data_IF_590645713650
#
_entry.id   IF_590645713650
#
_cell.length_a   1.000
_cell.length_b   1.000
_cell.length_c   1.000
_cell.angle_alpha   90.00
_cell.angle_beta   90.00
_cell.angle_gamma   90.00
#
_symmetry.space_group_name_H-M   'P 1'
#
loop_
_entity.id
_entity.type
_entity.pdbx_description
1 polymer ?
#
# COMPACT_ATOMS: atom_id res chain seq x y z
N UNK A 1 -67.24 -16.63 -24.90
CA UNK A 1 -66.04 -16.71 -24.30
C UNK A 1 -64.74 -15.56 -24.82
N UNK A 2 -64.55 -15.87 -26.35
CA UNK A 2 -63.51 -14.91 -26.93
C UNK A 2 -63.40 -13.65 -26.11
N UNK A 3 -64.65 -13.20 -26.47
CA UNK A 3 -64.30 -11.83 -25.72
C UNK A 3 -63.76 -11.56 -24.47
N UNK A 4 -63.62 -12.26 -23.60
CA UNK A 4 -63.36 -12.42 -22.54
C UNK A 4 -61.65 -13.04 -22.39
N UNK A 5 -61.20 -13.67 -23.39
CA UNK A 5 -59.71 -14.30 -23.25
C UNK A 5 -59.06 -12.81 -23.79
N UNK A 6 -59.65 -12.25 -25.09
CA UNK A 6 -58.94 -10.84 -25.38
C UNK A 6 -58.44 -9.52 -24.89
N UNK A 7 -59.70 -9.64 -23.60
CA UNK A 7 -59.89 -8.68 -22.91
C UNK A 7 -58.79 -8.70 -22.16
N UNK A 8 -58.43 -10.18 -21.41
CA UNK A 8 -57.46 -10.71 -20.42
C UNK A 8 -55.82 -10.38 -21.44
N UNK A 9 -55.57 -10.72 -22.62
CA UNK A 9 -54.53 -10.95 -22.97
C UNK A 9 -53.88 -9.48 -23.56
N UNK A 10 -54.76 -8.29 -23.43
CA UNK A 10 -54.52 -6.88 -23.91
C UNK A 10 -54.35 -6.75 -22.01
N UNK A 11 -55.10 -6.43 -21.36
CA UNK A 11 -54.48 -6.13 -19.48
C UNK A 11 -53.39 -6.61 -19.47
N UNK A 12 -53.19 -8.07 -19.56
CA UNK A 12 -51.71 -8.54 -19.45
C UNK A 12 -50.71 -7.66 -20.26
N UNK A 13 -50.43 -7.58 -21.74
CA UNK A 13 -50.05 -7.02 -22.54
C UNK A 13 -49.85 -5.42 -22.38
N UNK A 14 -50.75 -4.74 -21.40
CA UNK A 14 -50.77 -3.68 -20.99
C UNK A 14 -49.92 -3.44 -20.30
N UNK A 15 -50.15 -4.14 -19.22
CA UNK A 15 -49.21 -4.36 -17.81
C UNK A 15 -47.68 -4.75 -17.90
N UNK A 16 -47.41 -5.63 -18.69
CA UNK A 16 -46.01 -6.07 -19.48
C UNK A 16 -45.20 -4.23 -19.97
N UNK A 17 -46.42 -3.89 -20.83
CA UNK A 17 -45.59 -2.77 -21.49
C UNK A 17 -45.37 -1.53 -20.64
N UNK A 18 -46.03 -1.49 -19.67
CA UNK A 18 -45.90 -0.93 -18.26
C UNK A 18 -44.53 -0.66 -17.48
N UNK A 19 -44.48 -1.89 -17.23
CA UNK A 19 -43.25 -2.64 -16.42
C UNK A 19 -42.14 -2.79 -17.66
N UNK A 20 -41.84 -2.82 -18.72
CA UNK A 20 -40.90 -2.23 -19.36
C UNK A 20 -40.74 -1.00 -19.23
N UNK A 21 -41.63 0.04 -19.54
CA UNK A 21 -41.45 1.58 -19.71
C UNK A 21 -40.77 1.95 -18.21
N UNK A 22 -41.15 1.15 -17.02
CA UNK A 22 -40.98 1.75 -15.53
C UNK A 22 -39.21 1.30 -15.53
N UNK A 23 -39.13 0.23 -15.95
CA UNK A 23 -37.48 -0.38 -16.04
C UNK A 23 -36.71 0.46 -16.92
N UNK A 24 -37.09 0.60 -18.10
CA UNK A 24 -36.38 1.32 -19.08
C UNK A 24 -35.94 2.90 -18.68
N UNK A 25 -36.87 3.75 -18.11
CA UNK A 25 -36.93 4.90 -17.63
C UNK A 25 -36.01 4.95 -16.37
N UNK A 26 -36.37 3.84 -15.40
CA UNK A 26 -35.17 3.73 -14.17
C UNK A 26 -34.09 3.47 -14.12
N UNK A 27 -33.97 2.44 -15.56
CA UNK A 27 -32.45 2.19 -15.98
C UNK A 27 -31.55 3.81 -16.89
N UNK A 28 -32.43 4.23 -17.76
CA UNK A 28 -32.38 5.52 -18.19
C UNK A 28 -31.45 6.36 -17.11
N UNK A 29 -32.56 6.65 -16.29
CA UNK A 29 -32.29 7.65 -15.21
C UNK A 29 -31.05 7.32 -14.75
N UNK A 30 -30.76 6.32 -14.24
CA UNK A 30 -29.58 5.75 -13.19
C UNK A 30 -28.56 5.97 -14.49
N UNK A 31 -28.40 5.53 -15.53
CA UNK A 31 -27.42 5.92 -16.39
C UNK A 31 -26.95 7.25 -16.74
N UNK A 32 -27.89 8.16 -16.83
CA UNK A 32 -28.02 9.24 -16.91
C UNK A 32 -26.76 10.46 -15.51
N UNK A 33 -27.75 9.82 -14.16
CA UNK A 33 -27.21 10.50 -13.21
C UNK A 33 -25.82 10.10 -12.57
N UNK A 34 -25.49 8.63 -13.14
CA UNK A 34 -24.07 8.19 -12.88
C UNK A 34 -23.27 7.96 -13.55
N UNK A 35 -21.93 8.30 -13.83
CA UNK A 35 -20.95 7.91 -14.65
C UNK A 35 -20.51 6.74 -14.58
N UNK A 36 -20.72 5.38 -15.37
CA UNK A 36 -20.18 4.35 -15.37
C UNK A 36 -19.09 4.28 -16.13
N UNK A 37 -17.93 4.36 -15.37
CA UNK A 37 -16.16 4.76 -15.62
C UNK A 37 -16.00 3.02 -15.29
N UNK A 38 -14.87 2.15 -16.14
CA UNK A 38 -14.23 1.54 -16.04
C UNK A 38 -12.77 1.84 -15.54
N UNK A 39 -12.54 3.13 -15.74
CA UNK A 39 -11.53 4.02 -15.79
C UNK A 39 -11.53 5.14 -14.31
N UNK A 40 -11.00 4.21 -13.15
CA UNK A 40 -10.59 4.66 -12.17
C UNK A 40 -8.98 4.26 -11.78
N UNK A 41 -8.34 5.52 -11.13
CA UNK A 41 -7.12 5.23 -11.32
C UNK A 41 -7.03 5.70 -9.58
N UNK A 42 -5.94 4.70 -8.68
CA UNK A 42 -5.66 4.57 -7.35
C UNK A 42 -3.92 5.54 -7.15
N UNK A 43 -4.37 7.04 -6.63
CA UNK A 43 -3.29 7.53 -6.34
C UNK A 43 -2.59 7.57 -5.37
N UNK A 44 -1.60 7.19 -4.94
CA UNK A 44 -0.95 6.66 -3.81
C UNK A 44 0.39 7.85 -3.42
N UNK A 45 1.09 8.12 -2.74
CA UNK A 45 1.95 8.22 -2.01
C UNK A 45 3.26 7.70 -1.92
N UNK A 46 3.97 7.23 -2.53
CA UNK A 46 5.18 6.00 -2.41
C UNK A 46 6.39 6.84 -1.65
N UNK A 47 7.16 6.56 -0.01
CA UNK A 47 7.88 7.12 0.33
C UNK A 47 8.99 6.11 0.07
N UNK A 48 9.94 5.87 -0.35
CA UNK A 48 11.32 5.28 -0.20
C UNK A 48 11.74 5.10 0.83
N UNK A 49 12.32 3.84 1.24
CA UNK A 49 13.21 3.17 2.40
C UNK A 49 14.45 3.72 1.86
N UNK A 50 15.29 4.49 2.40
CA UNK A 50 16.85 5.00 1.73
C UNK A 50 17.88 4.29 2.74
N UNK A 51 18.85 3.59 3.11
CA UNK A 51 19.34 3.29 3.85
C UNK A 51 20.80 4.53 3.91
N UNK A 52 20.75 4.78 5.04
CA UNK A 52 21.85 5.62 5.52
C UNK A 52 23.54 5.07 5.59
N UNK A 53 23.54 4.23 5.16
CA UNK A 53 25.27 3.69 5.32
C UNK A 53 25.28 2.85 3.95
N UNK A 54 26.42 2.61 2.80
CA UNK A 54 26.56 1.85 1.69
C UNK A 54 26.66 1.04 2.80
N UNK A 55 26.95 -0.31 1.64
CA UNK A 55 27.30 -1.81 1.86
C UNK A 55 26.40 -2.66 1.20
N UNK A 56 26.95 -4.04 1.59
CA UNK A 56 26.43 -5.43 1.28
C UNK A 56 25.37 -5.79 1.74
N UNK A 57 24.37 -6.30 1.37
CA UNK A 57 22.75 -6.74 2.08
C UNK A 57 22.91 -7.91 2.37
N UNK A 58 23.14 -8.78 3.56
CA UNK A 58 23.02 -9.73 4.28
C UNK A 58 21.52 -10.42 4.03
N UNK A 59 20.48 -10.07 4.56
CA UNK A 59 19.23 -10.78 4.11
C UNK A 59 18.25 -9.39 4.21
N UNK A 60 17.22 -10.11 3.45
CA UNK A 60 15.69 -8.89 3.96
C UNK A 60 14.99 -10.00 4.42
N UNK A 61 14.13 -8.93 4.90
CA UNK A 61 13.80 -9.17 6.25
C UNK A 61 11.79 -8.66 5.98
N UNK A 62 11.73 -9.16 4.56
CA UNK A 62 10.23 -8.63 4.43
C UNK A 62 10.14 -9.38 2.66
N UNK A 63 8.58 -9.63 2.33
CA UNK A 63 8.05 -10.39 1.12
C UNK A 63 6.96 -9.31 0.58
N UNK A 64 6.86 -9.47 -0.37
CA UNK A 64 6.15 -8.35 -0.91
C UNK A 64 4.53 -7.97 -0.80
N UNK A 65 4.33 -6.88 -0.83
CA UNK A 65 2.99 -6.65 -0.22
C UNK A 65 3.12 -6.93 1.27
N UNK A 66 4.02 -7.33 1.86
CA UNK A 66 3.62 -7.54 3.50
C UNK A 66 3.64 -5.94 4.43
N UNK A 67 2.33 -6.33 4.92
CA UNK A 67 2.45 -5.40 5.86
C UNK A 67 3.51 -4.66 7.18
N UNK A 68 3.69 -4.24 7.45
CA UNK A 68 5.33 -3.81 8.30
C UNK A 68 5.37 -2.55 9.25
N UNK A 69 5.64 -2.54 10.45
CA UNK A 69 5.44 -1.49 11.40
C UNK A 69 6.50 -0.68 11.42
N UNK A 70 6.26 0.64 12.19
CA UNK A 70 7.17 1.31 12.35
C UNK A 70 8.54 0.47 13.53
N UNK A 71 9.72 0.53 13.04
CA UNK A 71 10.72 -0.14 14.01
C UNK A 71 11.09 -1.37 13.81
N UNK A 72 10.27 -1.91 12.45
CA UNK A 72 10.58 -3.23 11.86
C UNK A 72 11.93 -3.05 10.81
N UNK A 73 12.49 -4.53 11.31
CA UNK A 73 13.94 -4.67 10.31
C UNK A 73 13.67 -4.73 8.83
N UNK A 74 13.78 -3.93 7.81
CA UNK A 74 13.74 -4.58 6.36
C UNK A 74 14.65 -5.61 5.46
N UNK A 75 15.99 -4.45 5.82
CA UNK A 75 17.78 -5.04 5.34
C UNK A 75 18.15 -5.09 6.56
N UNK A 76 19.25 -5.76 6.32
CA UNK A 76 20.45 -6.07 7.11
C UNK A 76 21.75 -5.39 5.79
N UNK A 77 22.46 -4.80 6.60
CA UNK A 77 23.77 -4.50 5.79
C UNK A 77 24.74 -5.37 6.79
N UNK A 78 25.81 -6.06 5.88
CA UNK A 78 26.76 -6.12 6.57
C UNK A 78 27.86 -5.14 7.37
N UNK A 79 27.97 -5.21 8.27
CA UNK A 79 28.40 -4.11 9.75
C UNK A 79 29.97 -4.87 10.01
N UNK A 80 30.63 -5.23 9.18
CA UNK A 80 32.07 -5.49 9.79
C UNK A 80 32.97 -4.88 9.38
N UNK A 81 32.84 -4.19 8.36
CA UNK A 81 33.81 -2.91 7.94
C UNK A 81 33.36 -1.50 9.17
N UNK A 82 32.30 -1.56 8.94
CA UNK A 82 32.21 -0.67 10.26
C UNK A 82 32.25 -0.52 11.64
N UNK A 83 31.98 -1.80 12.08
CA UNK A 83 33.04 -2.29 13.28
C UNK A 83 34.55 -2.22 13.61
N UNK A 84 34.89 -2.78 12.49
CA UNK A 84 36.53 -2.06 12.66
C UNK A 84 37.33 -0.97 12.53
N UNK A 85 36.28 0.28 12.08
CA UNK A 85 36.65 1.28 12.12
C UNK A 85 36.13 2.00 13.48
N UNK A 86 35.17 0.98 14.13
CA UNK A 86 34.51 1.70 15.48
C UNK A 86 35.85 1.53 16.35
N UNK A 87 36.12 -0.07 16.30
CA UNK A 87 36.87 -0.61 17.50
C UNK A 87 38.55 0.11 17.41
N UNK A 88 38.88 0.45 16.04
CA UNK A 88 40.15 1.31 15.51
C UNK A 88 39.96 2.76 16.52
N UNK A 89 38.87 3.43 15.89
CA UNK A 89 38.64 4.93 16.93
C UNK A 89 38.62 4.15 18.35
N UNK A 90 38.11 3.81 19.00
CA UNK A 90 37.80 3.42 20.42
C UNK A 90 39.22 2.94 21.25
N UNK A 91 40.01 2.41 20.39
CA UNK A 91 41.49 2.08 21.26
C UNK A 91 42.11 3.30 20.96
N UNK A 92 42.30 4.05 19.94
CA UNK A 92 42.90 5.23 20.03
C UNK A 92 42.70 6.40 20.97
N UNK A 93 41.31 6.53 21.15
CA UNK A 93 40.84 7.00 22.22
C UNK A 93 41.17 6.74 23.43
N UNK A 94 41.27 5.09 23.43
CA UNK A 94 41.35 4.83 25.09
C UNK A 94 43.71 5.06 25.25
N UNK A 95 43.94 4.86 24.02
CA UNK A 95 45.53 5.14 24.65
C UNK A 95 45.73 6.86 24.95
N UNK A 96 45.00 7.34 23.97
CA UNK A 96 44.86 8.84 24.27
C UNK A 96 44.79 9.58 26.16
N UNK A 97 43.45 8.68 26.61
CA UNK A 97 43.04 8.78 27.89
C UNK A 97 44.25 8.00 28.70
N UNK A 98 44.63 6.62 28.52
CA UNK A 98 45.99 6.35 29.26
C UNK A 98 47.04 7.05 28.99
N UNK A 99 47.41 7.94 28.38
CA UNK A 99 48.90 8.62 28.26
C UNK A 99 48.35 10.04 29.11
N UNK A 100 47.25 10.55 29.15
CA UNK A 100 47.18 11.66 30.05
C UNK A 100 46.77 10.92 31.19
N UNK A 101 46.12 10.00 32.08
CA UNK A 101 46.30 9.48 32.92
C UNK A 101 47.84 9.83 33.56
N UNK A 102 48.48 9.08 32.59
CA UNK A 102 50.44 8.68 33.32
C UNK A 102 50.91 9.95 33.16
N UNK A 103 50.47 11.25 32.47
CA UNK A 103 50.84 12.18 32.54
C UNK A 103 50.32 13.34 33.68
N UNK A 104 48.99 12.98 34.61
CA UNK A 104 48.55 13.61 35.67
C UNK A 104 49.06 12.68 36.39
N UNK A 105 49.84 11.86 36.88
CA UNK A 105 50.73 10.64 37.92
C UNK A 105 51.87 11.13 38.18
N UNK A 106 52.60 11.86 37.05
CA UNK A 106 53.95 12.46 37.14
C UNK A 106 54.10 13.91 38.30
#
# INVERSE_FOLDING_TARGET
MEAQLTRITNWLAAIVLLALLLWGANTLWMRLRYAYTNDAQVTQYINPIVSRVGGYVVSVHYHDHQLVKRGDTLLLIDNKEYKYEADQVAASVNKEAAEINVLHSQ
#
